data_IF_034584231231
#
_entry.id   IF_034584231231
#
_cell.length_a   1.000
_cell.length_b   1.000
_cell.length_c   1.000
_cell.angle_alpha   90.00
_cell.angle_beta   90.00
_cell.angle_gamma   90.00
#
_symmetry.space_group_name_H-M   'P 1'
#
loop_
_entity.id
_entity.type
_entity.pdbx_description
1 polymer ?
#
# COMPACT_ATOMS: atom_id res chain seq x y z
N UNK A 1 15.94 -11.41 -2.97
CA UNK A 1 15.86 -12.73 -1.95
C UNK A 1 16.63 -13.25 -2.23
N UNK A 2 17.45 -14.70 -1.60
CA UNK A 2 17.75 -15.67 -2.37
C UNK A 2 17.40 -16.97 -2.15
N UNK A 3 17.42 -17.50 -2.99
CA UNK A 3 17.08 -18.67 -2.87
C UNK A 3 17.37 -19.89 -1.67
N UNK A 4 18.97 -19.68 -1.58
CA UNK A 4 18.86 -20.50 -0.37
C UNK A 4 18.65 -20.31 1.05
N UNK A 5 18.74 -19.17 1.07
CA UNK A 5 18.11 -18.05 2.68
C UNK A 5 16.61 -18.83 2.29
N UNK A 6 15.73 -19.68 1.43
CA UNK A 6 14.20 -19.77 1.54
C UNK A 6 14.18 -21.69 1.71
N UNK A 7 15.68 -22.05 1.39
CA UNK A 7 15.77 -23.48 1.37
C UNK A 7 15.87 -23.76 2.62
N UNK A 8 16.85 -23.03 2.95
CA UNK A 8 17.74 -22.98 4.62
C UNK A 8 17.02 -22.81 5.71
N UNK A 9 15.58 -22.16 5.73
CA UNK A 9 14.17 -22.06 6.27
C UNK A 9 13.04 -23.35 6.44
N UNK A 10 13.48 -24.39 5.49
CA UNK A 10 12.82 -25.60 5.16
C UNK A 10 11.81 -25.32 4.14
N UNK A 11 11.04 -24.23 3.33
CA UNK A 11 10.63 -24.41 2.44
C UNK A 11 10.67 -25.30 1.32
N UNK A 12 9.35 -25.54 0.86
CA UNK A 12 9.71 -26.70 -0.57
C UNK A 12 10.08 -25.73 -1.88
N UNK A 13 10.31 -26.41 -2.71
CA UNK A 13 10.77 -25.77 -4.01
C UNK A 13 10.03 -25.11 -4.65
N UNK A 14 8.37 -25.61 -4.14
CA UNK A 14 7.28 -24.97 -5.18
C UNK A 14 6.93 -23.63 -4.00
N UNK A 15 6.73 -24.06 -3.22
CA UNK A 15 6.83 -22.37 -2.02
C UNK A 15 7.59 -21.33 -2.40
N UNK A 16 8.98 -21.68 -2.59
CA UNK A 16 10.27 -21.10 -3.07
C UNK A 16 9.75 -20.09 -4.35
N UNK A 17 9.46 -20.80 -5.48
CA UNK A 17 9.12 -20.35 -6.72
C UNK A 17 8.27 -19.16 -6.47
N UNK A 18 6.76 -19.69 -5.96
CA UNK A 18 5.82 -18.98 -5.78
C UNK A 18 6.42 -17.50 -4.78
N UNK A 19 7.34 -17.69 -3.72
CA UNK A 19 7.93 -16.48 -3.02
C UNK A 19 8.39 -15.79 -4.10
N UNK A 20 9.38 -16.43 -4.69
CA UNK A 20 10.37 -15.27 -5.36
C UNK A 20 9.86 -14.61 -6.92
N UNK A 21 8.79 -15.16 -6.97
CA UNK A 21 7.89 -14.59 -8.19
C UNK A 21 7.21 -13.62 -7.84
N UNK A 22 6.68 -13.35 -6.20
CA UNK A 22 5.65 -12.32 -5.97
C UNK A 22 6.87 -10.93 -6.06
N UNK A 23 8.22 -11.55 -4.84
CA UNK A 23 9.11 -10.79 -4.25
C UNK A 23 9.59 -9.74 -5.72
N UNK A 24 9.77 -11.01 -6.85
CA UNK A 24 10.35 -10.32 -8.34
C UNK A 24 9.40 -9.20 -8.55
N UNK A 25 7.97 -9.28 -8.75
CA UNK A 25 7.00 -8.50 -8.75
C UNK A 25 7.18 -7.38 -8.34
N UNK A 26 7.31 -7.45 -6.73
CA UNK A 26 7.42 -6.44 -5.87
C UNK A 26 8.43 -5.17 -6.30
N UNK A 27 9.66 -6.33 -6.34
CA UNK A 27 10.96 -5.47 -6.68
C UNK A 27 10.88 -4.78 -7.70
N UNK A 28 10.62 -5.11 -8.97
CA UNK A 28 10.26 -4.65 -10.39
C UNK A 28 9.39 -3.12 -10.02
N UNK A 29 7.94 -3.36 -9.65
CA UNK A 29 7.30 -2.37 -9.48
C UNK A 29 8.22 -0.95 -9.12
N UNK A 30 8.87 -1.30 -7.79
CA UNK A 30 9.33 -0.42 -6.62
C UNK A 30 10.58 0.38 -7.48
N UNK A 31 11.16 -0.42 -8.07
CA UNK A 31 12.29 -0.08 -9.10
C UNK A 31 11.74 0.88 -10.07
N UNK A 32 11.04 0.68 -10.45
CA UNK A 32 9.96 1.04 -11.44
C UNK A 32 9.46 2.81 -10.95
N UNK A 33 9.13 2.87 -9.93
CA UNK A 33 8.42 3.87 -9.03
C UNK A 33 9.90 5.14 -8.48
N UNK A 34 10.54 3.76 -8.30
CA UNK A 34 12.43 4.44 -7.72
C UNK A 34 12.78 5.28 -9.28
N UNK A 35 12.89 4.81 -10.51
CA UNK A 35 13.63 5.35 -11.31
C UNK A 35 12.49 6.41 -12.00
N UNK A 36 10.93 6.43 -11.79
CA UNK A 36 10.27 7.53 -12.42
C UNK A 36 11.08 8.70 -11.27
N UNK A 37 10.65 8.70 -10.03
CA UNK A 37 10.90 9.56 -8.71
C UNK A 37 12.20 10.25 -9.33
N UNK A 38 13.51 9.39 -9.56
CA UNK A 38 14.87 9.95 -10.12
C UNK A 38 14.54 10.45 -11.38
N UNK A 39 13.88 9.99 -12.43
CA UNK A 39 13.93 11.43 -13.66
C UNK A 39 13.24 12.36 -13.52
N UNK A 40 12.25 12.15 -12.64
CA UNK A 40 11.75 13.28 -12.01
C UNK A 40 12.00 14.42 -11.12
N UNK A 41 13.14 13.75 -10.11
CA UNK A 41 14.17 14.83 -9.10
C UNK A 41 15.06 14.89 -10.30
N UNK A 42 15.84 15.08 -11.12
CA UNK A 42 16.45 15.15 -12.33
C UNK A 42 16.50 16.34 -13.07
N UNK A 43 14.96 16.20 -13.49
CA UNK A 43 14.30 17.47 -14.10
C UNK A 43 14.11 18.58 -13.48
N UNK A 44 13.80 18.22 -12.35
CA UNK A 44 13.31 19.21 -11.17
C UNK A 44 14.78 19.62 -11.00
N UNK A 45 16.10 19.38 -11.28
CA UNK A 45 17.40 19.68 -10.36
C UNK A 45 17.64 20.71 -11.70
N UNK A 46 18.18 20.24 -13.01
CA UNK A 46 18.36 20.89 -14.54
C UNK A 46 17.31 22.38 -14.90
N UNK A 47 16.26 22.44 -14.05
CA UNK A 47 15.07 23.03 -13.96
C UNK A 47 15.89 24.53 -12.73
N UNK A 48 16.13 23.69 -11.48
CA UNK A 48 17.04 24.74 -10.94
C UNK A 48 18.02 25.54 -11.41
N UNK A 49 18.99 24.48 -12.14
CA UNK A 49 20.08 25.23 -12.95
C UNK A 49 20.03 26.22 -13.84
N UNK A 50 18.52 26.03 -14.61
CA UNK A 50 18.11 27.05 -15.48
C UNK A 50 18.00 28.51 -14.62
N UNK A 51 17.17 28.13 -13.84
CA UNK A 51 16.34 29.49 -12.92
C UNK A 51 17.95 30.26 -12.03
N UNK A 52 18.93 29.11 -11.37
CA UNK A 52 19.90 30.05 -11.20
C UNK A 52 21.15 30.60 -12.40
N UNK A 53 20.93 30.16 -13.81
CA UNK A 53 21.50 30.74 -14.93
C UNK A 53 20.70 32.43 -14.95
N UNK A 54 19.38 32.15 -15.43
CA UNK A 54 18.11 33.44 -15.33
C UNK A 54 18.54 34.69 -13.83
N UNK A 55 18.76 34.14 -12.80
CA UNK A 55 19.22 34.65 -11.80
C UNK A 55 20.60 35.48 -11.96
N UNK A 56 21.64 34.48 -12.17
CA UNK A 56 23.10 35.21 -12.73
C UNK A 56 23.20 36.38 -14.36
N UNK A 57 22.05 36.23 -14.94
CA UNK A 57 21.80 36.91 -16.17
C UNK A 57 21.18 38.16 -15.63
N UNK A 58 20.19 37.99 -15.20
CA UNK A 58 19.48 39.48 -14.24
C UNK A 58 20.52 40.00 -13.34
N UNK A 59 21.45 39.35 -13.25
CA UNK A 59 22.20 40.26 -12.00
C UNK A 59 23.48 41.07 -12.78
N UNK A 60 23.68 40.26 -14.17
CA UNK A 60 24.79 40.99 -15.34
C UNK A 60 24.17 41.65 -16.03
N UNK A 61 22.67 41.76 -16.20
CA UNK A 61 21.78 43.04 -17.03
C UNK A 61 21.48 44.22 -16.34
N UNK A 62 21.68 44.04 -14.98
CA UNK A 62 21.27 45.27 -13.80
C UNK A 62 22.01 47.04 -13.98
N UNK A 63 22.60 47.18 -15.69
CA UNK A 63 22.96 48.67 -16.29
C UNK A 63 21.49 49.25 -16.52
N UNK A 64 20.37 48.64 -16.77
CA UNK A 64 19.17 49.69 -16.22
C UNK A 64 17.85 48.91 -15.65
N UNK A 65 17.55 49.98 -14.55
CA UNK A 65 16.46 49.85 -13.77
C UNK A 65 15.11 49.37 -14.60
N UNK A 66 14.90 49.72 -15.73
CA UNK A 66 13.32 49.36 -16.48
C UNK A 66 13.46 47.56 -17.24
N UNK A 67 14.99 47.03 -17.43
CA UNK A 67 15.00 45.55 -18.20
C UNK A 67 14.89 44.76 -16.82
N UNK A 68 15.77 45.70 -15.47
CA UNK A 68 15.65 44.37 -14.25
C UNK A 68 14.19 44.30 -13.84
N UNK A 69 13.75 45.39 -13.86
CA UNK A 69 12.34 45.43 -13.38
C UNK A 69 11.47 44.08 -14.19
N UNK A 70 11.73 44.45 -15.58
CA UNK A 70 10.89 43.69 -16.24
C UNK A 70 11.00 42.01 -16.13
N UNK A 71 12.56 41.99 -15.77
CA UNK A 71 13.16 40.35 -15.79
C UNK A 71 12.49 40.21 -14.38
N UNK A 72 12.76 40.96 -13.40
CA UNK A 72 12.21 40.42 -12.34
C UNK A 72 11.22 40.29 -12.13
N UNK A 73 10.04 40.41 -12.83
CA UNK A 73 8.41 40.18 -13.03
C UNK A 73 8.61 38.52 -13.76
N UNK A 74 9.45 38.54 -14.69
CA UNK A 74 8.90 37.57 -15.52
C UNK A 74 9.64 36.32 -13.97
N UNK A 75 10.44 36.40 -13.59
CA UNK A 75 11.04 35.60 -12.97
C UNK A 75 10.34 35.18 -11.45
N UNK A 76 9.49 36.09 -11.12
CA UNK A 76 8.83 36.16 -9.93
C UNK A 76 7.50 34.97 -10.61
N UNK A 77 6.80 35.85 -11.60
CA UNK A 77 5.50 35.18 -12.60
C UNK A 77 6.05 33.51 -12.79
N UNK A 78 7.42 33.24 -13.09
CA UNK A 78 7.70 31.80 -13.04
C UNK A 78 7.86 31.15 -12.25
N UNK A 79 8.33 31.44 -10.46
CA UNK A 79 8.26 31.00 -9.76
C UNK A 79 7.15 30.62 -9.06
N UNK A 80 5.68 31.66 -9.08
CA UNK A 80 4.75 31.34 -8.73
C UNK A 80 3.71 29.88 -9.62
N UNK A 81 4.82 30.30 -10.48
CA UNK A 81 3.90 29.30 -11.54
C UNK A 81 4.48 27.71 -11.05
N UNK A 82 6.08 28.04 -10.69
CA UNK A 82 6.49 26.60 -10.25
C UNK A 82 6.18 26.07 -9.27
N UNK A 83 5.84 27.20 -8.00
CA UNK A 83 5.53 26.31 -6.81
C UNK A 83 4.07 26.11 -6.88
N UNK A 84 2.93 26.56 -7.98
CA UNK A 84 1.86 25.75 -7.61
C UNK A 84 2.02 24.43 -9.05
N UNK A 85 2.68 24.62 -9.78
CA UNK A 85 3.10 22.96 -9.91
C UNK A 85 3.38 21.89 -9.17
N UNK A 86 4.90 22.38 -8.44
CA UNK A 86 5.78 21.51 -8.15
C UNK A 86 4.45 21.03 -6.70
N UNK A 87 3.76 21.72 -6.11
CA UNK A 87 2.54 21.70 -4.89
C UNK A 87 1.30 20.41 -5.38
N UNK A 88 1.10 21.01 -6.56
CA UNK A 88 0.25 19.40 -7.48
C UNK A 88 1.01 18.88 -7.84
N UNK A 89 2.21 18.27 -8.29
CA UNK A 89 2.57 17.15 -8.55
C UNK A 89 3.31 16.48 -7.47
N UNK A 90 3.67 17.08 -6.23
CA UNK A 90 3.69 16.56 -4.62
C UNK A 90 2.18 16.00 -4.26
N UNK A 91 1.11 16.50 -4.53
CA UNK A 91 -0.05 16.37 -3.89
C UNK A 91 -0.97 14.53 -4.88
N UNK A 92 -0.62 15.02 -5.81
CA UNK A 92 -0.54 13.55 -6.78
C UNK A 92 -0.24 12.62 -6.74
N UNK A 93 1.71 12.81 -6.58
CA UNK A 93 2.17 11.77 -5.63
C UNK A 93 1.72 10.96 -4.46
N UNK A 94 1.32 12.09 -3.54
CA UNK A 94 0.84 11.52 -1.95
C UNK A 94 -0.90 10.85 -2.21
N UNK A 95 -1.16 11.06 -3.26
CA UNK A 95 -2.51 10.92 -3.27
C UNK A 95 -2.63 9.16 -3.77
N UNK A 96 -1.38 8.89 -4.87
CA UNK A 96 -1.42 7.46 -5.80
C UNK A 96 -1.09 6.62 -4.55
N UNK A 97 0.33 7.26 -3.68
CA UNK A 97 1.25 6.51 -2.85
C UNK A 97 0.03 5.92 -1.58
N UNK A 98 -1.05 6.93 -1.27
CA UNK A 98 -2.25 6.77 -0.21
C UNK A 98 -3.34 5.27 -0.71
N UNK A 99 -3.63 5.28 -2.24
CA UNK A 99 -4.12 4.39 -2.69
C UNK A 99 -3.76 3.21 -3.51
N UNK A 100 -2.17 3.17 -3.58
CA UNK A 100 -1.69 2.11 -4.14
C UNK A 100 -1.79 0.58 -3.80
N UNK A 101 -2.18 0.55 -2.13
CA UNK A 101 -2.42 -0.82 -1.66
C UNK A 101 -4.17 -1.45 -1.85
N UNK A 102 -5.02 -0.01 -1.96
CA UNK A 102 -6.43 -0.35 -2.51
C UNK A 102 -7.15 -0.41 -4.14
N UNK A 103 -6.58 0.20 -4.32
CA UNK A 103 -6.50 0.77 -6.23
C UNK A 103 -6.50 -0.60 -6.99
N UNK A 104 -7.14 -0.58 -7.94
CA UNK A 104 -6.56 -1.77 -9.40
C UNK A 104 -5.36 -0.38 -9.71
N UNK A 105 -5.80 0.60 -10.25
CA UNK A 105 -5.30 1.47 -10.66
C UNK A 105 -5.23 2.77 -10.20
N UNK A 106 -3.95 3.54 -9.37
CA UNK A 106 -4.06 4.56 -8.88
C UNK A 106 -4.13 5.78 -9.91
N UNK A 107 -3.89 5.88 -10.80
CA UNK A 107 -4.08 6.93 -11.78
C UNK A 107 -5.40 7.08 -12.40
N UNK A 108 -6.64 5.75 -12.02
CA UNK A 108 -7.77 6.09 -12.31
C UNK A 108 -8.47 6.68 -11.20
N UNK A 109 -8.10 5.90 -9.83
CA UNK A 109 -8.50 6.84 -8.31
C UNK A 109 -8.17 8.33 -8.91
N UNK A 110 -6.50 8.79 -8.87
CA UNK A 110 -6.20 9.95 -8.84
C UNK A 110 -7.35 10.63 -9.87
N UNK A 111 -7.55 10.47 -11.13
CA UNK A 111 -8.81 11.16 -12.35
C UNK A 111 -9.84 11.47 -11.69
N UNK A 112 -10.46 10.62 -10.69
CA UNK A 112 -11.80 11.53 -10.38
C UNK A 112 -11.65 11.62 -8.53
N UNK A 113 -10.65 12.15 -8.01
CA UNK A 113 -10.26 12.82 -7.22
C UNK A 113 -10.42 14.33 -6.97
N UNK A 114 -11.28 15.21 -6.65
CA UNK A 114 -11.08 16.51 -6.67
C UNK A 114 -10.04 16.75 -6.04
N UNK A 115 -8.70 17.69 -6.52
CA UNK A 115 -7.96 18.38 -5.72
C UNK A 115 -8.41 19.29 -5.26
N UNK A 116 -8.83 20.03 -5.24
CA UNK A 116 -9.54 21.31 -4.47
C UNK A 116 -9.99 20.61 -3.27
N UNK A 117 -9.54 21.57 -2.06
CA UNK A 117 -9.67 21.75 -0.87
C UNK A 117 -8.51 20.15 -0.37
N UNK A 118 -8.12 19.56 -1.08
CA UNK A 118 -6.93 18.90 -0.38
C UNK A 118 -5.71 19.14 0.15
N UNK A 119 -5.28 19.01 1.53
CA UNK A 119 -4.21 19.81 2.20
C UNK A 119 -3.14 18.62 2.35
N UNK A 120 -1.89 18.91 2.13
CA UNK A 120 -0.87 18.14 2.93
C UNK A 120 -0.53 18.31 4.01
N UNK A 121 -1.14 17.50 5.04
CA UNK A 121 -0.64 17.48 6.63
C UNK A 121 0.98 17.47 6.82
N UNK A 122 1.00 17.72 8.09
CA UNK A 122 2.70 17.93 8.22
C UNK A 122 3.09 16.37 8.37
N UNK A 123 2.35 15.75 8.45
CA UNK A 123 3.34 13.99 8.37
C UNK A 123 3.13 13.24 7.43
N UNK A 124 2.85 14.11 6.62
CA UNK A 124 2.42 13.52 4.91
C UNK A 124 1.69 12.69 4.33
N UNK A 125 0.22 13.00 4.91
CA UNK A 125 -0.81 12.62 4.49
C UNK A 125 -1.72 13.47 4.05
N UNK A 126 -3.00 13.37 3.25
CA UNK A 126 -3.30 13.68 2.52
C UNK A 126 -4.74 14.51 3.64
N UNK A 127 -5.32 15.11 3.91
CA UNK A 127 -6.91 15.75 4.30
C UNK A 127 -7.67 15.54 3.48
N UNK A 128 -8.88 15.39 3.61
CA UNK A 128 -9.80 15.06 2.94
C UNK A 128 -9.77 14.07 2.23
N UNK A 129 -9.05 13.60 1.65
CA UNK A 129 -8.94 12.67 0.84
C UNK A 129 -9.66 11.38 1.52
N UNK A 130 -9.62 10.66 2.31
CA UNK A 130 -10.35 9.36 3.27
C UNK A 130 -12.04 9.72 2.69
N UNK A 131 -12.36 10.53 2.83
CA UNK A 131 -14.16 11.12 2.64
C UNK A 131 -14.09 11.04 0.78
N UNK A 132 -13.28 11.69 -0.16
CA UNK A 132 -13.26 11.42 -1.61
C UNK A 132 -13.47 9.79 -0.86
N UNK A 133 -12.05 9.01 -1.13
CA UNK A 133 -11.94 7.57 -1.00
C UNK A 133 -13.42 6.67 -0.64
N UNK A 134 -14.09 7.37 0.13
CA UNK A 134 -15.07 6.32 0.86
C UNK A 134 -16.23 6.56 -0.43
N UNK A 135 -16.68 8.15 -0.65
CA UNK A 135 -17.72 8.00 -1.60
C UNK A 135 -17.26 7.38 -2.97
N UNK A 136 -15.90 7.34 -3.50
CA UNK A 136 -15.62 6.75 -4.64
C UNK A 136 -16.01 4.92 -4.25
N UNK A 137 -15.31 4.60 -3.56
CA UNK A 137 -15.95 2.96 -2.66
C UNK A 137 -17.43 2.84 -3.12
N UNK A 138 -18.06 3.76 -2.74
CA UNK A 138 -19.67 3.51 -2.62
C UNK A 138 -20.26 3.89 -4.00
N UNK A 139 -19.25 4.58 -5.09
CA UNK A 139 -19.95 5.06 -6.50
C UNK A 139 -19.56 4.31 -7.49
N UNK A 140 -18.12 3.62 -7.13
CA UNK A 140 -16.67 3.03 -8.21
C UNK A 140 -16.49 2.18 -7.96
N UNK A 141 -17.25 1.21 -6.89
CA UNK A 141 -16.47 -0.17 -6.45
C UNK A 141 -15.19 -0.78 -7.17
N UNK A 142 -15.56 -0.45 -8.69
CA UNK A 142 -14.49 -1.07 -9.64
C UNK A 142 -13.00 -0.83 -9.26
N UNK A 143 -12.84 0.54 -8.91
CA UNK A 143 -11.45 1.13 -9.09
C UNK A 143 -10.91 0.10 -7.94
N UNK A 144 -11.36 -0.30 -6.80
CA UNK A 144 -10.72 -1.00 -5.92
C UNK A 144 -10.07 -2.28 -5.84
N UNK A 145 -9.55 -2.83 -5.50
CA UNK A 145 -9.36 -4.38 -5.49
C UNK A 145 -9.88 -5.29 -4.54
N UNK A 146 -10.08 -6.62 -4.46
CA UNK A 146 -10.85 -7.21 -3.65
C UNK A 146 -10.99 -7.30 -2.46
N UNK A 147 -9.41 -6.76 -1.81
CA UNK A 147 -9.10 -6.96 -0.41
C UNK A 147 -9.44 -5.03 -0.13
N UNK A 148 -9.51 -4.33 -0.95
CA UNK A 148 -9.64 -2.98 -0.39
C UNK A 148 -11.65 -2.99 -0.50
N UNK A 149 -12.77 -4.22 -0.92
CA UNK A 149 -13.65 -4.45 -1.31
C UNK A 149 -14.64 -4.96 0.30
N UNK A 150 -13.34 -5.43 0.89
CA UNK A 150 -14.18 -6.33 2.45
C UNK A 150 -14.21 -4.54 3.29
N UNK A 151 -15.82 -3.88 2.85
CA UNK A 151 -16.35 -3.39 3.72
C UNK A 151 -16.86 -4.53 5.34
N UNK A 152 -16.61 -4.11 5.97
CA UNK A 152 -17.96 -5.12 6.84
C UNK A 152 -18.71 -5.33 6.49
N UNK A 153 -18.85 -6.75 6.24
CA UNK A 153 -20.01 -7.30 6.45
C UNK A 153 -20.65 -7.43 7.70
N UNK A 154 -22.05 -5.98 7.86
CA UNK A 154 -22.42 -6.19 9.11
C UNK A 154 -22.48 -8.14 9.73
N UNK A 155 -21.92 -8.33 10.78
CA UNK A 155 -21.88 -9.62 11.43
C UNK A 155 -23.43 -9.59 11.78
N UNK A 156 -23.50 -11.03 10.96
CA UNK A 156 -25.13 -11.45 10.93
C UNK A 156 -25.26 -11.90 12.43
N UNK A 157 -25.46 -11.27 13.64
CA UNK A 157 -26.10 -11.87 14.66
C UNK A 157 -27.49 -11.42 14.93
N UNK A 158 -28.03 -11.84 13.94
CA UNK A 158 -29.49 -11.33 13.93
C UNK A 158 -30.22 -12.80 13.28
N UNK A 159 -31.18 -13.42 14.20
CA UNK A 159 -31.49 -14.74 14.09
C UNK A 159 -32.67 -14.55 13.48
N UNK A 160 -32.89 -14.94 11.69
CA UNK A 160 -33.68 -14.95 11.30
C UNK A 160 -33.75 -16.16 10.02
N UNK A 161 -33.61 -17.01 10.88
CA UNK A 161 -33.27 -18.47 9.76
C UNK A 161 -35.03 -18.27 8.68
N UNK A 162 -35.16 -18.38 7.69
CA UNK A 162 -36.74 -18.40 7.56
C UNK A 162 -37.25 -20.64 7.61
N UNK A 163 -38.62 -20.85 8.31
CA UNK A 163 -38.72 -21.87 8.40
C UNK A 163 -38.55 -22.87 7.20
N UNK A 164 -37.89 -23.84 7.40
CA UNK A 164 -37.64 -25.18 5.51
C UNK A 164 -39.29 -25.21 5.67
N UNK A 165 -39.50 -26.04 4.13
CA UNK A 165 -40.79 -26.28 3.60
C UNK A 165 -40.94 -27.43 4.55
N UNK A 166 -42.31 -27.58 4.93
CA UNK A 166 -42.70 -28.88 5.33
C UNK A 166 -42.44 -30.08 4.68
N UNK A 167 -42.04 -30.90 5.49
CA UNK A 167 -41.67 -32.33 5.16
C UNK A 167 -39.99 -32.62 4.48
N UNK A 168 -39.30 -31.86 5.14
CA UNK A 168 -38.02 -32.18 4.95
C UNK A 168 -36.89 -32.65 6.50
N UNK A 169 -37.23 -33.63 6.47
CA UNK A 169 -36.51 -33.99 7.82
C UNK A 169 -35.17 -34.77 7.27
N UNK A 170 -33.72 -33.96 7.28
CA UNK A 170 -32.49 -34.19 7.53
C UNK A 170 -32.41 -35.35 8.47
N UNK A 171 -31.77 -36.69 7.96
CA UNK A 171 -31.56 -37.73 8.93
C UNK A 171 -30.57 -37.20 9.96
N UNK A 172 -31.19 -37.88 11.27
CA UNK A 172 -30.36 -37.79 12.65
C UNK A 172 -29.10 -38.07 12.59
N UNK A 173 -28.09 -37.00 12.89
CA UNK A 173 -27.11 -36.65 13.37
C UNK A 173 -26.47 -38.13 14.06
N UNK A 174 -25.75 -38.98 13.25
CA UNK A 174 -25.22 -39.83 13.92
C UNK A 174 -24.00 -39.17 14.45
N UNK A 175 -23.75 -39.03 16.09
CA UNK A 175 -22.68 -38.99 16.73
C UNK A 175 -21.35 -39.24 16.39
N UNK A 176 -20.61 -38.93 15.08
CA UNK A 176 -19.32 -39.07 14.91
C UNK A 176 -18.89 -38.25 16.14
N UNK A 177 -17.53 -38.71 16.61
CA UNK A 177 -16.49 -38.33 17.34
C UNK A 177 -15.57 -37.03 16.43
N UNK A 178 -16.21 -36.01 17.06
CA UNK A 178 -14.72 -34.69 17.04
C UNK A 178 -14.07 -34.82 18.13
N UNK A 179 -12.24 -34.82 17.33
CA UNK A 179 -11.63 -35.03 18.43
C UNK A 179 -11.51 -33.37 18.96
N UNK A 180 -11.83 -33.25 20.04
CA UNK A 180 -11.11 -32.23 20.10
C UNK A 180 -9.77 -32.07 20.25
N UNK A 181 -9.17 -30.97 19.23
CA UNK A 181 -7.78 -30.62 18.80
C UNK A 181 -6.99 -30.97 20.72
N UNK A 182 -5.84 -31.57 20.93
CA UNK A 182 -5.66 -31.68 21.90
C UNK A 182 -4.95 -30.43 22.21
N UNK A 183 -4.82 -29.81 23.40
CA UNK A 183 -4.09 -28.79 23.69
C UNK A 183 -2.69 -29.23 23.43
N UNK A 184 -2.03 -28.24 22.67
CA UNK A 184 -0.81 -28.37 22.48
C UNK A 184 0.55 -28.34 23.58
N UNK A 185 -0.06 -27.71 24.91
CA UNK A 185 0.55 -27.87 26.27
C UNK A 185 0.63 -28.88 26.89
N UNK A 186 -0.33 -29.95 26.72
CA UNK A 186 -0.77 -31.25 27.44
C UNK A 186 -0.74 -32.38 26.45
N UNK A 187 0.12 -31.98 25.06
CA UNK A 187 0.74 -33.14 23.97
C UNK A 187 2.26 -33.02 24.58
N UNK A 188 2.98 -31.22 24.77
CA UNK A 188 4.12 -31.57 24.97
C UNK A 188 4.93 -31.88 26.44
N UNK A 189 3.69 -31.69 27.68
CA UNK A 189 3.79 -32.77 28.55
C UNK A 189 3.68 -33.75 28.18
N UNK A 190 3.01 -34.62 27.60
CA UNK A 190 3.02 -36.42 27.44
C UNK A 190 4.35 -36.78 27.10
N UNK A 191 4.70 -35.71 25.83
CA UNK A 191 5.79 -36.08 25.50
C UNK A 191 7.75 -35.97 26.51
N UNK A 192 7.50 -35.07 27.00
CA UNK A 192 8.28 -34.88 28.26
C UNK A 192 8.19 -36.13 28.84
N UNK A 193 7.64 -36.71 29.40
CA UNK A 193 7.23 -37.75 30.52
C UNK A 193 7.56 -38.96 29.68
N UNK A 194 7.24 -39.07 28.40
CA UNK A 194 7.39 -40.08 27.62
C UNK A 194 8.91 -40.46 27.79
N UNK A 195 10.08 -39.20 27.27
CA UNK A 195 11.12 -39.15 27.32
C UNK A 195 11.89 -39.11 28.60
N UNK A 196 11.43 -38.66 29.80
CA UNK A 196 12.02 -39.24 31.02
C UNK A 196 11.46 -40.52 31.52
N UNK A 197 10.51 -41.20 31.10
CA UNK A 197 10.74 -42.39 31.94
C UNK A 197 11.05 -43.29 31.09
N UNK A 198 11.77 -43.17 30.24
CA UNK A 198 12.66 -44.26 29.51
C UNK A 198 13.61 -44.48 29.79
N UNK A 199 14.04 -43.52 30.45
CA UNK A 199 15.76 -43.41 31.21
C UNK A 199 15.95 -44.54 32.52
N UNK A 200 14.46 -44.96 32.88
CA UNK A 200 14.53 -45.45 34.38
C UNK A 200 14.50 -47.14 34.29
N UNK A 201 14.53 -47.24 33.05
CA UNK A 201 14.23 -49.15 32.75
C UNK A 201 15.38 -49.98 32.51
N UNK A 202 16.33 -48.80 31.77
CA UNK A 202 17.82 -49.45 31.41
C UNK A 202 19.10 -49.34 32.50
N UNK A 203 18.89 -49.60 33.93
CA UNK A 203 19.69 -50.15 34.69
C UNK A 203 18.59 -50.98 35.60
N UNK A 204 18.46 -52.00 35.53
CA UNK A 204 18.97 -53.26 36.16
C UNK A 204 19.34 -54.69 35.77
#
# INVERSE_FOLDING_TARGET
MKREFLKAMGLTDEQIDKIMSEHGTTVNTIKGERDNLATERDSLKDEIKNRDGQITALEKTAGSAEDVQKELQRVKDENAKWESKYAGTLLDAKIQLAVAKDANDANDILFFIKKDGLKLAEDGSVEGLGDQLKSLKETKPYLFNASAQQQETPSPGGDQTPPPPAGFTPGAQQRGNNPKDPDPAALALADIERRHGKQKEESQ
#
